data_IF_098004735775
#
_entry.id   IF_098004735775
#
_cell.length_a   1.000
_cell.length_b   1.000
_cell.length_c   1.000
_cell.angle_alpha   90.00
_cell.angle_beta   90.00
_cell.angle_gamma   90.00
#
_symmetry.space_group_name_H-M   'P 1'
#
loop_
_entity.id
_entity.type
_entity.pdbx_description
1 polymer ?
#
# COMPACT_ATOMS: atom_id res chain seq x y z
N UNK A 1 12.44 11.31 6.98
CA UNK A 1 12.33 10.05 5.86
C UNK A 1 10.93 9.56 5.06
N UNK A 2 10.54 9.71 4.31
CA UNK A 2 8.94 9.40 3.79
C UNK A 2 8.87 7.92 3.15
N UNK A 3 7.96 7.21 3.29
CA UNK A 3 7.72 6.30 2.26
C UNK A 3 6.53 6.62 1.57
N UNK A 4 7.06 6.39 -0.37
CA UNK A 4 6.53 6.46 -1.37
C UNK A 4 6.17 4.61 -1.94
N UNK A 5 4.54 4.50 -2.13
CA UNK A 5 4.71 3.20 -2.58
C UNK A 5 3.99 3.31 -4.08
N UNK A 6 4.68 2.92 -5.03
CA UNK A 6 3.37 3.18 -6.25
C UNK A 6 3.00 1.74 -6.61
N UNK A 7 1.62 1.63 -6.56
CA UNK A 7 0.80 0.44 -6.32
C UNK A 7 0.65 1.19 -8.08
N UNK A 8 0.94 0.61 -9.21
CA UNK A 8 0.96 0.03 -10.58
C UNK A 8 -0.70 -0.15 -10.82
N UNK A 9 -1.47 -0.77 -10.45
CA UNK A 9 -2.36 -1.45 -10.17
C UNK A 9 -1.95 -2.61 -11.46
N UNK A 10 -3.29 -2.46 -12.50
CA UNK A 10 -3.12 -3.25 -13.80
C UNK A 10 -2.82 -2.60 -14.79
N UNK A 11 -1.59 -1.88 -14.85
CA UNK A 11 -0.86 -1.09 -15.53
C UNK A 11 0.68 -1.01 -15.32
N UNK A 12 1.28 -0.58 -16.38
CA UNK A 12 0.76 0.28 -17.69
C UNK A 12 0.68 -1.40 -18.33
N UNK A 13 0.10 -1.73 -19.98
CA UNK A 13 0.35 -2.74 -20.54
C UNK A 13 1.24 -3.04 -21.15
N UNK A 14 2.34 -1.97 -21.27
CA UNK A 14 3.48 -2.55 -22.08
C UNK A 14 4.56 -2.40 -21.19
N UNK A 15 5.32 -3.21 -21.17
CA UNK A 15 6.95 -3.46 -20.74
C UNK A 15 7.66 -1.98 -20.59
N UNK A 16 7.76 -1.60 -21.95
CA UNK A 16 8.57 -0.24 -22.18
C UNK A 16 7.99 0.59 -21.51
N UNK A 17 6.64 0.95 -21.22
CA UNK A 17 6.33 1.93 -20.25
C UNK A 17 6.66 2.35 -18.76
N UNK A 18 6.37 0.60 -18.51
CA UNK A 18 7.13 -0.05 -16.79
C UNK A 18 8.31 0.21 -16.77
N UNK A 19 9.39 -0.05 -18.06
CA UNK A 19 11.20 0.04 -17.89
C UNK A 19 11.33 1.66 -17.65
N UNK A 20 9.88 2.52 -18.95
CA UNK A 20 10.34 4.20 -18.88
C UNK A 20 10.30 4.74 -17.46
N UNK A 21 9.09 4.42 -16.54
CA UNK A 21 8.65 5.41 -15.67
C UNK A 21 9.88 4.29 -14.29
N UNK A 22 9.94 3.42 -14.49
CA UNK A 22 11.17 2.90 -13.32
C UNK A 22 12.04 3.39 -13.17
N UNK A 23 12.86 3.40 -14.29
CA UNK A 23 14.12 4.22 -14.59
C UNK A 23 13.84 5.95 -14.37
N UNK A 24 12.70 6.37 -14.68
CA UNK A 24 12.53 7.87 -14.45
C UNK A 24 13.05 8.19 -12.70
N UNK A 25 11.75 7.08 -12.09
CA UNK A 25 12.13 6.75 -10.35
C UNK A 25 13.66 6.87 -10.36
N UNK A 26 14.21 5.74 -10.55
CA UNK A 26 15.49 5.45 -10.45
C UNK A 26 16.55 6.77 -10.21
N UNK A 27 16.27 7.68 -11.08
CA UNK A 27 17.32 8.58 -11.55
C UNK A 27 16.99 9.75 -10.26
N UNK A 28 15.79 9.78 -9.73
CA UNK A 28 15.58 10.80 -8.67
C UNK A 28 16.52 10.84 -7.19
N UNK A 29 17.45 11.82 -6.34
CA UNK A 29 17.99 12.17 -5.55
C UNK A 29 17.10 12.24 -4.38
N UNK A 30 16.71 11.09 -3.74
CA UNK A 30 16.11 11.47 -2.33
C UNK A 30 16.38 10.99 -1.60
N UNK A 31 15.98 11.54 -0.12
CA UNK A 31 15.91 10.85 1.46
C UNK A 31 15.31 9.84 1.86
N UNK A 32 14.06 9.56 0.76
CA UNK A 32 12.57 9.33 0.73
C UNK A 32 12.84 7.84 -0.12
N UNK A 33 11.80 6.81 1.21
CA UNK A 33 12.38 5.35 0.67
C UNK A 33 11.11 5.17 -0.69
N UNK A 34 11.49 5.10 -1.62
CA UNK A 34 10.93 4.50 -2.79
C UNK A 34 10.29 3.19 -3.20
N UNK A 35 9.20 2.90 -2.86
CA UNK A 35 8.84 1.37 -3.40
C UNK A 35 8.16 1.42 -4.81
N UNK A 36 7.98 0.38 -5.14
CA UNK A 36 7.58 0.49 -6.47
C UNK A 36 6.52 -1.18 -6.88
N UNK A 37 5.34 -1.00 -7.13
CA UNK A 37 4.46 -2.54 -7.42
C UNK A 37 3.98 -2.70 -8.19
N UNK A 38 4.70 -2.68 -9.18
CA UNK A 38 4.28 -3.37 -10.76
C UNK A 38 3.05 -4.90 -10.96
N UNK A 39 2.90 -5.26 -11.58
CA UNK A 39 2.25 -6.40 -12.47
C UNK A 39 2.85 -7.41 -11.82
N UNK A 40 2.76 -8.84 -11.57
CA UNK A 40 3.03 -9.93 -11.32
C UNK A 40 4.14 -9.76 -12.40
N UNK A 41 3.71 -10.08 -14.01
CA UNK A 41 4.44 -10.19 -14.89
C UNK A 41 5.59 -9.83 -15.16
N UNK A 42 5.92 -8.34 -14.81
CA UNK A 42 6.78 -7.42 -14.33
C UNK A 42 8.04 -7.90 -13.44
N UNK A 43 7.81 -8.11 -12.50
CA UNK A 43 8.64 -8.22 -11.21
C UNK A 43 10.29 -9.29 -11.83
N UNK A 44 9.94 -10.25 -12.44
CA UNK A 44 10.64 -11.12 -12.95
C UNK A 44 11.94 -10.06 -13.60
N UNK A 45 11.19 -8.95 -14.57
CA UNK A 45 11.93 -8.98 -15.64
C UNK A 45 13.14 -7.14 -15.67
N UNK A 46 11.58 -6.69 -14.95
CA UNK A 46 12.06 -5.09 -14.37
C UNK A 46 13.38 -5.17 -13.50
N UNK A 47 14.30 -4.78 -13.90
CA UNK A 47 15.75 -4.64 -13.13
C UNK A 47 15.75 -3.25 -12.91
N UNK A 48 16.47 -2.99 -11.21
CA UNK A 48 16.00 -1.50 -10.73
C UNK A 48 16.55 -1.54 -9.23
N UNK A 49 17.49 -0.66 -8.72
CA UNK A 49 17.59 -0.03 -7.38
C UNK A 49 16.86 0.43 -6.21
N UNK A 50 15.38 0.41 -6.88
CA UNK A 50 14.44 0.55 -6.21
C UNK A 50 13.91 -0.88 -5.30
N UNK A 51 13.36 -0.43 -4.46
CA UNK A 51 12.45 -1.58 -3.63
C UNK A 51 11.24 -1.68 -4.27
N UNK A 52 11.05 -3.35 -4.83
CA UNK A 52 10.03 -3.76 -5.49
C UNK A 52 8.73 -4.56 -3.98
N UNK A 53 7.70 -3.80 -4.76
CA UNK A 53 7.01 -5.03 -3.52
C UNK A 53 5.67 -5.72 -4.66
N UNK A 54 5.34 -6.67 -4.05
CA UNK A 54 4.10 -7.27 -4.43
C UNK A 54 2.94 -6.32 -4.49
N UNK A 55 1.89 -6.54 -5.34
CA UNK A 55 0.00 -6.13 -5.29
C UNK A 55 -0.59 -7.23 -4.63
N UNK A 56 -0.23 -8.23 -3.78
CA UNK A 56 -1.01 -9.03 -3.72
C UNK A 56 0.40 -10.60 -3.27
N UNK A 57 -0.32 -11.39 -2.34
CA UNK A 57 0.72 -12.50 -2.14
C UNK A 57 -0.61 -13.52 -1.51
N UNK A 58 -0.46 -14.94 -2.50
CA UNK A 58 -1.19 -16.15 -1.55
C UNK A 58 -1.02 -15.81 0.27
N UNK A 59 -2.29 -16.30 0.85
CA UNK A 59 -2.14 -17.23 1.96
C UNK A 59 -1.68 -18.40 1.93
N UNK A 60 -1.19 -19.45 0.70
CA UNK A 60 -0.47 -20.30 0.61
C UNK A 60 0.41 -20.55 0.60
N UNK A 61 1.94 -21.35 0.88
CA UNK A 61 2.90 -21.70 0.09
C UNK A 61 2.96 -22.26 -0.88
N UNK A 62 2.29 -23.03 -0.99
CA UNK A 62 2.40 -23.91 -2.61
C UNK A 62 1.33 -24.77 -2.56
N UNK A 63 1.05 -25.58 -3.74
CA UNK A 63 0.39 -26.43 -3.59
C UNK A 63 -0.99 -26.42 -5.07
N UNK A 64 -2.33 -26.94 -4.92
CA UNK A 64 -3.31 -26.82 -5.69
C UNK A 64 -3.87 -25.36 -6.38
N UNK A 65 -3.27 -24.38 -6.38
CA UNK A 65 -4.12 -22.80 -5.91
C UNK A 65 -3.44 -22.05 -7.07
N UNK A 66 -4.25 -22.20 -8.73
CA UNK A 66 -4.04 -21.82 -9.91
C UNK A 66 -4.14 -20.65 -9.51
N UNK A 67 -3.60 -19.75 -10.06
CA UNK A 67 -3.16 -18.46 -10.41
C UNK A 67 -2.80 -17.86 -9.20
N UNK A 68 -2.57 -18.43 -7.91
CA UNK A 68 -1.85 -17.40 -7.07
C UNK A 68 -0.61 -17.64 -6.78
N UNK A 69 0.06 -16.62 -6.29
CA UNK A 69 1.59 -16.08 -6.22
C UNK A 69 1.87 -16.34 -4.63
N UNK A 70 3.14 -17.18 -4.25
CA UNK A 70 3.32 -17.36 -3.14
C UNK A 70 4.71 -16.56 -2.67
N UNK A 71 4.77 -16.54 -1.03
CA UNK A 71 5.65 -15.49 -0.64
C UNK A 71 7.34 -16.04 -1.10
N UNK A 72 7.21 -17.50 -1.30
CA UNK A 72 8.61 -17.87 -1.71
C UNK A 72 8.81 -17.91 -2.95
N UNK A 73 7.75 -17.59 -4.26
CA UNK A 73 7.76 -17.43 -5.64
C UNK A 73 8.37 -15.89 -5.38
N UNK A 74 7.77 -14.85 -4.45
CA UNK A 74 8.23 -12.95 -4.59
C UNK A 74 9.85 -13.40 -4.24
N UNK A 75 10.12 -13.46 -2.67
CA UNK A 75 11.53 -13.92 -2.37
C UNK A 75 12.24 -14.32 -3.72
N UNK A 76 11.99 -14.71 -5.01
CA UNK A 76 13.34 -15.29 -5.73
C UNK A 76 13.37 -14.05 -6.98
N UNK A 77 12.49 -12.98 -6.96
CA UNK A 77 12.65 -11.79 -7.50
C UNK A 77 12.87 -10.88 -6.46
N UNK A 78 13.26 -10.86 -5.60
CA UNK A 78 14.13 -10.09 -4.82
C UNK A 78 12.87 -8.89 -4.17
N UNK A 79 11.52 -9.13 -3.88
CA UNK A 79 9.96 -8.53 -3.38
C UNK A 79 10.74 -8.66 -2.00
N UNK A 80 10.25 -7.09 -1.43
CA UNK A 80 11.18 -7.21 -0.16
C UNK A 80 9.36 -6.26 0.78
N UNK A 81 8.27 -6.23 -0.28
CA UNK A 81 6.75 -5.75 -0.26
C UNK A 81 5.88 -6.32 -0.72
N UNK A 82 4.96 -6.46 0.17
CA UNK A 82 3.50 -6.88 -0.29
C UNK A 82 2.05 -6.06 0.02
N UNK A 83 1.85 -5.88 -0.86
CA UNK A 83 0.02 -5.46 -0.71
C UNK A 83 -1.14 -6.26 -0.18
N UNK A 84 -1.45 -5.88 1.32
CA UNK A 84 -2.38 -6.91 1.67
C UNK A 84 -3.70 -6.23 1.54
N UNK A 85 -4.66 -7.01 1.40
CA UNK A 85 -5.87 -6.57 1.70
C UNK A 85 -6.71 -4.77 1.27
N UNK A 86 -5.79 -4.51 -0.19
CA UNK A 86 -6.35 -3.48 -0.78
C UNK A 86 -7.50 -3.49 -1.34
N UNK A 87 -8.35 -2.40 -1.17
CA UNK A 87 -10.00 -2.21 -1.63
C UNK A 87 -10.32 -3.04 -2.43
N UNK A 88 -10.05 -2.86 -3.56
CA UNK A 88 -9.99 -3.64 -5.25
C UNK A 88 -10.18 -5.15 -4.85
N UNK A 89 -9.44 -5.63 -4.00
CA UNK A 89 -9.39 -7.05 -3.71
C UNK A 89 -10.38 -7.66 -2.46
N UNK A 90 -10.58 -6.49 -1.62
CA UNK A 90 -11.64 -6.92 -0.65
C UNK A 90 -13.05 -6.69 -1.12
N UNK A 91 -13.13 -5.98 -2.17
CA UNK A 91 -14.01 -5.66 -3.13
C UNK A 91 -14.37 -6.94 -4.42
N UNK A 92 -13.77 -7.84 -4.47
CA UNK A 92 -13.46 -9.22 -5.42
C UNK A 92 -13.67 -10.53 -4.02
N UNK A 93 -14.10 -9.81 -2.71
CA UNK A 93 -14.73 -10.93 -2.07
C UNK A 93 -13.38 -11.34 -0.96
N UNK A 94 -12.11 -10.75 -1.07
CA UNK A 94 -11.19 -11.41 0.47
C UNK A 94 -11.98 -10.81 1.28
N UNK A 95 -11.45 -11.86 2.13
CA UNK A 95 -11.90 -11.54 3.70
C UNK A 95 -10.94 -11.03 4.91
N UNK A 96 -11.07 -10.87 6.18
CA UNK A 96 -10.39 -10.19 7.08
C UNK A 96 -9.72 -11.36 7.60
N UNK A 97 -10.28 -13.19 7.71
CA UNK A 97 -9.74 -13.89 7.92
C UNK A 97 -8.36 -14.34 6.90
N UNK A 98 -8.47 -14.43 5.67
CA UNK A 98 -7.76 -14.28 4.59
C UNK A 98 -6.49 -13.38 4.70
N UNK A 99 -6.47 -11.77 4.68
CA UNK A 99 -6.04 -10.77 4.96
C UNK A 99 -4.57 -11.32 6.10
N UNK A 100 -5.11 -11.58 7.11
CA UNK A 100 -4.45 -12.30 8.28
C UNK A 100 -3.64 -13.23 8.09
N UNK A 101 -4.38 -14.05 6.96
CA UNK A 101 -2.94 -15.40 7.03
C UNK A 101 -2.34 -14.99 6.33
N UNK A 102 -2.38 -14.59 5.10
CA UNK A 102 -1.67 -13.19 3.94
C UNK A 102 -0.52 -12.84 4.82
N UNK A 103 -1.00 -11.57 5.67
CA UNK A 103 0.08 -11.03 6.66
C UNK A 103 0.58 -12.16 7.69
N UNK A 104 0.45 -13.07 7.85
CA UNK A 104 1.36 -13.92 8.72
C UNK A 104 2.65 -14.84 7.92
N UNK A 105 2.11 -14.89 6.20
CA UNK A 105 2.77 -15.53 5.39
C UNK A 105 3.68 -14.93 4.82
N UNK A 106 3.67 -13.86 4.94
CA UNK A 106 4.77 -12.93 4.52
C UNK A 106 5.52 -12.18 5.48
N UNK A 107 4.98 -12.39 6.44
CA UNK A 107 6.42 -12.11 7.58
C UNK A 107 6.91 -12.90 7.68
N UNK A 108 6.56 -14.10 7.61
CA UNK A 108 7.54 -15.75 7.93
C UNK A 108 8.70 -15.70 7.03
N UNK A 109 8.05 -15.01 5.56
CA UNK A 109 8.50 -15.34 4.56
C UNK A 109 10.09 -14.15 4.43
N UNK A 110 10.07 -12.80 5.12
CA UNK A 110 10.42 -11.60 5.21
C UNK A 110 9.97 -10.65 4.03
N UNK A 111 8.80 -10.86 3.91
CA UNK A 111 8.07 -9.50 3.01
C UNK A 111 7.62 -8.86 4.24
N UNK A 112 7.48 -7.41 4.27
CA UNK A 112 7.21 -6.52 4.48
C UNK A 112 5.98 -6.21 4.38
N UNK A 113 4.36 -6.48 4.82
CA UNK A 113 3.29 -6.80 4.56
C UNK A 113 3.01 -4.91 4.63
N UNK A 114 2.09 -4.44 3.64
CA UNK A 114 1.32 -3.18 3.27
C UNK A 114 -0.09 -3.38 3.82
N UNK A 115 -0.70 -3.39 4.56
CA UNK A 115 -1.85 -3.63 5.27
C UNK A 115 -2.58 -2.68 5.05
N UNK A 116 -3.63 -2.49 3.89
CA UNK A 116 -4.80 -2.07 3.15
C UNK A 116 -6.07 -1.67 3.97
N UNK A 117 -6.21 -0.61 4.97
CA UNK A 117 -7.74 -0.68 5.95
C UNK A 117 -8.10 0.64 5.32
N UNK A 118 -9.48 0.11 5.55
CA UNK A 118 -10.58 1.56 5.30
C UNK A 118 -11.63 1.08 4.31
N UNK A 119 -11.77 -0.06 3.72
CA UNK A 119 -13.05 -0.37 3.10
C UNK A 119 -14.12 -0.74 3.61
N UNK A 120 -15.38 0.27 2.78
CA UNK A 120 -16.79 -0.16 3.85
C UNK A 120 -17.00 1.34 4.18
N UNK A 121 -16.14 2.39 4.19
CA UNK A 121 -16.07 3.44 5.34
C UNK A 121 -16.72 4.17 3.62
N UNK A 122 -17.41 5.21 4.38
CA UNK A 122 -18.82 6.26 3.67
C UNK A 122 -18.36 7.26 3.90
N UNK A 123 -18.62 8.30 2.64
CA UNK A 123 -19.13 9.51 3.12
C UNK A 123 -20.01 10.07 4.26
N UNK A 124 -20.77 9.20 4.37
CA UNK A 124 -22.16 9.65 5.09
C UNK A 124 -21.93 9.13 6.77
N UNK A 125 -20.69 8.56 6.94
CA UNK A 125 -20.52 7.51 8.25
C UNK A 125 -19.62 9.26 9.30
N UNK A 126 -20.76 8.98 10.32
CA UNK A 126 -19.70 9.89 11.71
C UNK A 126 -18.63 9.66 11.63
N UNK A 127 -17.75 10.79 12.06
CA UNK A 127 -16.15 10.01 12.40
C UNK A 127 -15.91 9.01 13.35
N UNK A 128 -16.74 8.91 14.16
CA UNK A 128 -16.88 7.74 15.66
C UNK A 128 -17.31 6.63 14.83
N UNK A 129 -17.94 6.59 13.53
CA UNK A 129 -18.58 5.14 13.34
C UNK A 129 -17.76 4.55 12.83
N UNK A 130 -16.61 5.56 11.78
CA UNK A 130 -15.44 5.37 10.64
C UNK A 130 -14.54 4.75 11.69
N UNK A 131 -14.09 5.34 13.02
CA UNK A 131 -13.25 5.13 13.42
C UNK A 131 -13.94 3.59 13.92
N UNK A 132 -14.81 3.26 14.69
CA UNK A 132 -15.09 1.83 15.07
C UNK A 132 -15.08 0.89 14.16
N UNK A 133 -15.36 1.45 13.04
CA UNK A 133 -15.64 0.29 11.61
C UNK A 133 -13.99 0.04 11.77
N UNK A 134 -13.30 1.36 11.35
CA UNK A 134 -11.45 1.03 11.28
C UNK A 134 -10.85 -0.27 12.69
N UNK A 135 -11.33 0.13 13.94
CA UNK A 135 -10.89 -0.40 14.85
C UNK A 135 -11.21 -1.72 14.37
N UNK A 136 -12.53 -2.23 14.40
CA UNK A 136 -12.48 -3.94 14.32
C UNK A 136 -12.06 -4.69 12.61
N UNK A 137 -12.05 -3.92 11.84
CA UNK A 137 -11.53 -4.38 10.55
C UNK A 137 -9.70 -4.44 11.11
N UNK A 138 -8.96 -3.36 11.39
CA UNK A 138 -7.51 -3.82 12.24
C UNK A 138 -7.14 -4.86 13.35
N UNK A 139 -8.60 -5.15 13.71
CA UNK A 139 -8.45 -5.94 15.48
C UNK A 139 -8.66 -7.37 14.19
N UNK A 140 -9.51 -7.88 13.55
CA UNK A 140 -9.67 -8.81 12.87
C UNK A 140 -7.95 -9.12 11.94
N UNK A 141 -7.55 -8.67 11.29
CA UNK A 141 -6.40 -8.38 10.47
C UNK A 141 -4.90 -8.61 11.13
N UNK A 142 -4.65 -8.23 12.62
CA UNK A 142 -3.55 -8.33 13.19
C UNK A 142 -3.76 -8.86 14.69
N UNK A 143 -4.76 -9.95 13.99
CA UNK A 143 -4.70 -10.80 15.06
C UNK A 143 -3.53 -11.56 15.14
N UNK A 144 -3.03 -11.44 16.66
CA UNK A 144 -1.75 -12.50 16.55
C UNK A 144 -0.35 -12.20 15.89
N UNK A 145 -0.10 -10.47 14.98
CA UNK A 145 0.35 -10.39 14.20
C UNK A 145 1.09 -8.79 15.18
N UNK A 146 2.16 -8.35 15.19
CA UNK A 146 2.87 -7.48 15.86
C UNK A 146 3.15 -6.56 14.95
N UNK A 147 1.79 -5.17 15.19
CA UNK A 147 2.16 -3.85 14.38
C UNK A 147 2.83 -3.58 13.50
N UNK A 148 4.37 -3.14 14.80
CA UNK A 148 5.41 -2.22 14.35
C UNK A 148 6.15 -3.34 13.53
N UNK A 149 5.49 -4.57 12.98
CA UNK A 149 6.75 -5.28 11.72
C UNK A 149 5.81 -5.02 10.51
N UNK A 150 4.89 -4.20 10.46
CA UNK A 150 4.05 -3.81 9.15
C UNK A 150 4.03 -2.36 8.82
N UNK A 151 3.77 -2.45 7.89
CA UNK A 151 3.13 -1.07 6.96
C UNK A 151 1.40 -0.68 7.27
N UNK A 152 1.26 0.04 7.56
CA UNK A 152 -0.76 -0.09 7.86
C UNK A 152 -0.67 1.52 6.46
N UNK A 153 -1.47 1.35 5.54
CA UNK A 153 -2.27 2.07 4.61
C UNK A 153 -3.91 2.43 5.10
N UNK A 154 -3.84 3.37 5.38
CA UNK A 154 -5.13 3.86 5.10
C UNK A 154 -5.97 4.05 3.82
N UNK A 155 -6.90 3.75 3.56
CA UNK A 155 -7.67 3.60 2.16
C UNK A 155 -8.98 4.44 2.99
N UNK A 156 -9.48 5.48 2.92
CA UNK A 156 -10.58 6.34 2.77
C UNK A 156 -10.91 5.74 1.27
N UNK A 157 -11.72 5.06 1.23
CA UNK A 157 -12.90 4.40 -0.18
C UNK A 157 -13.10 5.17 -1.02
N UNK A 158 -14.30 5.97 -0.07
CA UNK A 158 -14.82 6.95 -0.65
C UNK A 158 -14.17 8.24 -1.21
N UNK A 159 -13.04 8.52 -0.82
CA UNK A 159 -12.31 9.39 -1.65
C UNK A 159 -10.83 8.59 -2.45
N UNK A 160 -11.30 6.99 -2.96
CA UNK A 160 -10.21 6.85 -4.03
C UNK A 160 -11.16 6.85 -5.36
N UNK A 161 -10.73 7.44 -6.01
CA UNK A 161 -10.96 7.74 -7.57
C UNK A 161 -12.15 9.09 -7.41
N UNK A 162 -12.59 9.36 -6.64
CA UNK A 162 -13.70 10.46 -6.59
C UNK A 162 -13.00 11.59 -7.05
N UNK A 163 -12.07 11.82 -7.10
CA UNK A 163 -11.44 13.36 -7.14
C UNK A 163 -11.30 14.16 -6.25
N UNK A 164 -12.23 14.10 -5.25
CA UNK A 164 -12.26 14.60 -3.94
C UNK A 164 -11.36 13.88 -2.79
N UNK A 165 -10.25 14.19 -2.17
CA UNK A 165 -9.46 13.56 -1.20
C UNK A 165 -9.80 14.13 0.47
N UNK A 166 -9.86 13.09 1.04
CA UNK A 166 -9.94 13.03 2.47
C UNK A 166 -9.01 14.51 2.33
N UNK A 167 -9.49 15.42 3.98
CA UNK A 167 -8.06 16.20 4.09
C UNK A 167 -7.04 15.92 4.52
N UNK A 168 -6.21 16.96 4.79
CA UNK A 168 -4.73 16.46 4.91
C UNK A 168 -5.14 16.00 6.97
N UNK A 169 -5.51 17.07 7.48
CA UNK A 169 -5.85 16.76 9.31
C UNK A 169 -6.69 15.26 9.14
N UNK A 170 -7.56 14.93 8.70
CA UNK A 170 -8.61 13.77 8.89
C UNK A 170 -7.93 12.59 8.49
N UNK A 171 -6.64 12.85 7.82
CA UNK A 171 -5.90 11.84 7.07
C UNK A 171 -4.80 10.94 8.63
N UNK A 172 -4.26 12.32 8.96
CA UNK A 172 -3.68 12.77 10.38
C UNK A 172 -4.42 12.10 11.76
N UNK A 173 -5.58 12.57 11.89
CA UNK A 173 -6.50 12.20 13.13
C UNK A 173 -6.62 10.71 13.06
N UNK A 174 -7.03 9.98 11.79
CA UNK A 174 -6.69 8.29 11.84
C UNK A 174 -5.50 8.03 11.64
N UNK A 175 -4.03 8.80 11.17
CA UNK A 175 -2.94 7.71 11.79
C UNK A 175 -2.49 7.71 13.12
N UNK A 176 -2.97 9.06 13.67
CA UNK A 176 -3.27 9.05 14.79
C UNK A 176 -3.65 7.92 15.60
N UNK A 177 -4.85 7.61 15.42
CA UNK A 177 -5.56 6.96 16.01
C UNK A 177 -5.31 5.67 15.90
N UNK A 178 -4.77 4.98 14.65
CA UNK A 178 -4.28 3.59 14.43
C UNK A 178 -2.94 3.55 14.91
N UNK A 179 -1.89 4.36 15.19
CA UNK A 179 -0.52 4.74 16.34
C UNK A 179 -0.94 4.70 17.70
N UNK A 180 -2.02 5.33 18.24
CA UNK A 180 -2.21 5.11 19.60
C UNK A 180 -2.59 3.75 20.30
N UNK A 181 -4.02 3.32 19.25
CA UNK A 181 -4.79 2.40 19.71
C UNK A 181 -4.03 0.56 19.36
N UNK A 182 -3.29 0.98 18.54
CA UNK A 182 -2.36 -0.50 18.04
C UNK A 182 -1.09 0.03 17.92
N UNK A 183 -0.36 0.76 18.56
CA UNK A 183 0.84 0.47 18.29
C UNK A 183 1.48 0.49 17.19
N UNK A 184 1.42 1.39 15.97
CA UNK A 184 1.48 0.58 15.02
C UNK A 184 2.72 1.46 14.66
N UNK A 185 3.79 0.96 13.85
CA UNK A 185 4.98 1.90 13.40
C UNK A 185 4.92 2.62 12.30
N UNK A 186 4.26 1.65 11.05
CA UNK A 186 4.19 3.06 10.23
C UNK A 186 3.15 3.50 9.52
N UNK A 187 2.57 4.18 9.31
CA UNK A 187 1.40 4.37 8.88
C UNK A 187 1.52 5.76 7.30
N UNK A 188 0.41 5.17 6.55
CA UNK A 188 0.60 5.36 5.36
C UNK A 188 -0.97 5.99 4.81
N UNK A 189 -0.84 7.20 3.93
CA UNK A 189 -2.39 7.61 3.42
C UNK A 189 -2.35 6.85 1.95
N UNK A 190 -3.49 6.29 1.85
CA UNK A 190 -3.41 5.64 0.41
C UNK A 190 -4.89 6.30 -0.40
N UNK A 191 -5.27 7.25 0.03
CA UNK A 191 -6.25 7.93 -0.97
C UNK A 191 -5.75 8.65 -2.08
N UNK A 192 -6.64 9.66 -2.67
CA UNK A 192 -6.07 10.28 -3.75
C UNK A 192 -5.18 10.91 -3.37
N UNK A 193 -3.76 10.98 -4.22
CA UNK A 193 -2.77 12.19 -3.79
C UNK A 193 -1.99 12.14 -5.45
N UNK A 194 -2.00 13.85 -5.53
CA UNK A 194 -1.37 13.85 -6.91
C UNK A 194 0.53 14.69 -6.03
N UNK A 195 1.03 15.68 -7.48
CA UNK A 195 2.50 16.39 -7.21
C UNK A 195 1.45 17.63 -6.16
N UNK A 196 0.51 18.00 -6.85
CA UNK A 196 0.27 19.42 -5.43
C UNK A 196 -0.21 19.03 -4.88
N UNK A 197 -1.43 17.85 -3.95
CA UNK A 197 -1.63 17.53 -2.95
C UNK A 197 -0.55 16.79 -1.86
N UNK A 198 0.15 15.92 -1.95
CA UNK A 198 0.99 15.33 -1.73
C UNK A 198 1.74 15.80 -0.53
N UNK A 199 2.45 16.68 -0.38
CA UNK A 199 2.96 17.27 0.51
C UNK A 199 2.60 17.97 1.82
N UNK A 200 0.89 18.23 1.25
CA UNK A 200 -0.26 18.43 2.99
C UNK A 200 -0.52 17.24 3.61
N UNK A 201 -0.40 16.04 2.96
CA UNK A 201 -0.21 14.81 3.74
C UNK A 201 0.80 13.88 4.03
N UNK A 202 1.70 14.71 4.03
CA UNK A 202 2.97 14.25 4.63
C UNK A 202 3.19 14.80 5.86
N UNK A 203 2.69 14.99 7.08
CA UNK A 203 2.36 15.35 8.32
C UNK A 203 3.31 14.72 9.29
N UNK A 204 2.73 14.91 10.34
CA UNK A 204 4.04 13.73 11.62
C UNK A 204 3.48 12.76 11.40
N UNK A 205 2.02 12.43 11.81
CA UNK A 205 1.89 11.43 12.27
C UNK A 205 1.77 10.16 10.46
N UNK A 206 1.44 11.10 9.47
CA UNK A 206 1.68 9.75 8.52
C UNK A 206 2.67 9.96 7.56
N UNK A 207 3.65 8.62 8.01
CA UNK A 207 4.56 8.40 7.70
C UNK A 207 5.26 8.25 5.98
N UNK A 208 4.09 8.23 4.92
CA UNK A 208 4.24 8.23 3.84
C UNK A 208 3.07 8.10 2.88
N UNK A 209 2.88 7.92 1.61
CA UNK A 209 1.65 7.46 0.85
C UNK A 209 1.83 6.15 0.15
N UNK A 210 0.88 5.38 -0.22
CA UNK A 210 0.31 4.70 -0.98
C UNK A 210 -0.19 5.08 -2.41
N UNK A 211 0.32 5.29 -3.07
CA UNK A 211 -0.13 6.16 -4.40
C UNK A 211 -0.59 5.35 -5.66
N UNK A 212 -1.74 5.47 -6.08
CA UNK A 212 -2.20 4.85 -7.47
C UNK A 212 -2.13 5.19 -8.71
N UNK A 213 -3.18 6.47 -9.24
CA UNK A 213 -3.55 6.41 -11.18
C UNK A 213 -1.94 7.47 -10.81
N UNK A 214 -1.76 8.58 -10.53
CA UNK A 214 -0.78 9.79 -10.08
C UNK A 214 0.48 8.86 -10.23
N UNK A 215 0.59 7.60 -9.41
CA UNK A 215 2.23 7.37 -10.00
C UNK A 215 2.38 6.42 -11.08
N UNK A 216 1.79 6.73 -12.27
CA UNK A 216 1.47 6.23 -13.51
C UNK A 216 1.61 7.24 -13.86
N UNK A 217 1.49 8.55 -13.95
CA UNK A 217 1.96 9.82 -14.66
C UNK A 217 3.49 10.09 -13.90
N UNK A 218 4.53 9.91 -14.79
CA UNK A 218 5.99 10.34 -14.54
C UNK A 218 6.40 11.50 -13.82
N UNK A 219 6.23 12.56 -14.50
CA UNK A 219 6.28 13.92 -13.83
C UNK A 219 5.42 14.16 -12.52
N UNK A 220 4.51 13.47 -12.35
CA UNK A 220 3.52 14.08 -11.26
C UNK A 220 4.68 13.15 -9.99
N UNK A 221 4.66 11.72 -10.25
CA UNK A 221 5.47 10.90 -9.04
C UNK A 221 6.74 11.36 -8.61
N UNK A 222 7.78 11.94 -9.65
CA UNK A 222 8.74 12.09 -9.51
C UNK A 222 9.17 13.56 -8.68
N UNK A 223 7.70 13.86 -8.86
CA UNK A 223 7.88 15.45 -7.88
C UNK A 223 7.06 14.84 -6.37
N UNK A 224 6.39 14.17 -6.46
CA UNK A 224 5.80 13.40 -5.14
C UNK A 224 7.27 12.51 -4.50
N UNK A 225 8.34 12.16 -4.91
CA UNK A 225 9.17 11.56 -4.59
C UNK A 225 10.16 12.74 -4.27
N UNK A 226 10.68 13.86 -4.38
CA UNK A 226 11.28 15.00 -4.26
C UNK A 226 10.65 15.73 -2.86
N UNK A 227 8.92 15.79 -2.89
CA UNK A 227 8.71 16.33 -1.68
C UNK A 227 8.99 15.58 0.02
#
# INVERSE_FOLDING_TARGET
MKILIANWKLNPQKLAEAKALLAAFGRVRTRNKVIVCPPFPYLGILKTRLALGAQNVSEQESGAHTGEVSAGMLKQFKVKYAIVGHSERRALGETDAQINAKLKIALVNKIMPILCVGFGLTAEMSEEEAMVHLQHQLQANLAGIDPQKIIIAYEPVWAIGSGKPATPEHAERVAMFIRIKFKAGKILYGGSTDAENAAGFLRKEVDGLLVGGSSLKKEQFVKMIQS
#
